data_IF_531191324712
#
_entry.id   IF_531191324712
#
_cell.length_a   1.000
_cell.length_b   1.000
_cell.length_c   1.000
_cell.angle_alpha   90.00
_cell.angle_beta   90.00
_cell.angle_gamma   90.00
#
_symmetry.space_group_name_H-M   'P 1'
#
loop_
_entity.id
_entity.type
_entity.pdbx_description
1 polymer ?
#
# COMPACT_ATOMS: atom_id res chain seq x y z
N UNK A 1 -27.70 -2.90 -26.18
CA UNK A 1 -26.35 -3.53 -25.25
C UNK A 1 -25.30 -2.33 -25.30
N UNK A 2 -25.40 -1.20 -24.39
CA UNK A 2 -24.07 -0.37 -24.55
C UNK A 2 -23.24 -0.67 -23.61
N UNK A 3 -22.59 -0.97 -24.40
CA UNK A 3 -20.79 -1.87 -23.14
C UNK A 3 -20.21 -0.18 -23.15
N UNK A 4 -20.70 -0.40 -21.71
CA UNK A 4 -20.09 0.86 -20.73
C UNK A 4 -18.78 1.34 -20.79
N UNK A 5 -18.16 1.96 -20.99
CA UNK A 5 -16.61 2.56 -21.41
C UNK A 5 -15.97 2.64 -19.79
N UNK A 6 -16.74 2.84 -19.39
CA UNK A 6 -16.53 2.54 -17.62
C UNK A 6 -16.63 1.30 -17.00
N UNK A 7 -16.51 0.36 -17.46
CA UNK A 7 -16.43 -1.20 -17.68
C UNK A 7 -15.20 -1.68 -17.80
N UNK A 8 -15.04 -1.17 -19.10
CA UNK A 8 -13.45 -1.62 -19.42
C UNK A 8 -12.21 -0.75 -18.32
N UNK A 9 -12.15 0.59 -18.45
CA UNK A 9 -11.53 1.12 -17.45
C UNK A 9 -11.20 0.73 -15.81
N UNK A 10 -12.40 0.49 -15.29
CA UNK A 10 -12.68 -0.21 -14.14
C UNK A 10 -11.75 -2.01 -13.95
N UNK A 11 -11.64 -2.53 -15.01
CA UNK A 11 -11.04 -4.23 -15.71
C UNK A 11 -9.81 -3.82 -15.43
N UNK A 12 -9.14 -2.65 -16.50
CA UNK A 12 -7.97 -2.22 -16.30
C UNK A 12 -6.93 -2.00 -15.23
N UNK A 13 -7.86 -1.04 -14.08
CA UNK A 13 -6.60 -0.71 -13.16
C UNK A 13 -7.23 -1.49 -12.18
N UNK A 14 -8.26 -3.11 -12.08
CA UNK A 14 -8.25 -4.10 -11.11
C UNK A 14 -6.94 -4.38 -11.49
N UNK A 15 -6.81 -4.63 -12.86
CA UNK A 15 -5.78 -5.29 -13.70
C UNK A 15 -4.46 -4.75 -13.34
N UNK A 16 -4.02 -3.46 -13.14
CA UNK A 16 -2.89 -2.91 -13.05
C UNK A 16 -2.44 -2.85 -11.76
N UNK A 17 -3.47 -2.72 -10.72
CA UNK A 17 -3.62 -2.91 -8.94
C UNK A 17 -3.07 -4.42 -9.10
N UNK A 18 -3.67 -5.42 -9.43
CA UNK A 18 -2.81 -6.75 -9.05
C UNK A 18 -1.68 -7.14 -9.21
N UNK A 19 -1.67 -6.46 -10.62
CA UNK A 19 0.05 -6.59 -11.34
C UNK A 19 0.85 -6.32 -10.61
N UNK A 20 0.86 -4.79 -10.51
CA UNK A 20 1.78 -3.95 -9.42
C UNK A 20 1.90 -5.11 -7.77
N UNK A 21 0.57 -5.02 -7.08
CA UNK A 21 1.13 -6.13 -6.13
C UNK A 21 1.41 -7.49 -6.28
N UNK A 22 1.21 -7.94 -7.26
CA UNK A 22 2.53 -9.58 -7.61
C UNK A 22 3.58 -8.92 -7.66
N UNK A 23 3.48 -8.17 -8.69
CA UNK A 23 5.39 -7.77 -9.25
C UNK A 23 5.91 -7.44 -8.00
N UNK A 24 5.39 -6.62 -7.83
CA UNK A 24 6.52 -5.64 -6.55
C UNK A 24 5.90 -6.23 -5.18
N UNK A 25 5.21 -6.63 -4.62
CA UNK A 25 5.06 -7.22 -3.59
C UNK A 25 4.90 -8.57 -2.78
N UNK A 26 4.13 -9.15 -3.68
CA UNK A 26 4.11 -10.83 -3.53
C UNK A 26 5.94 -11.71 -4.36
N UNK A 27 5.90 -11.29 -5.55
CA UNK A 27 7.30 -11.45 -6.05
C UNK A 27 8.27 -11.86 -4.92
N UNK A 28 8.81 -10.11 -5.03
CA UNK A 28 9.99 -9.64 -3.94
C UNK A 28 10.21 -10.81 -2.63
N UNK A 29 8.75 -10.87 -1.75
CA UNK A 29 8.70 -11.88 -0.87
C UNK A 29 8.99 -12.75 -0.99
N UNK A 30 8.88 -13.95 -1.90
CA UNK A 30 9.21 -14.96 -2.40
C UNK A 30 10.26 -14.82 -2.84
N UNK A 31 11.07 -14.00 -3.18
CA UNK A 31 12.37 -14.06 -3.55
C UNK A 31 13.58 -14.17 -2.65
N UNK A 32 12.85 -13.31 -1.11
CA UNK A 32 13.19 -13.03 -0.14
C UNK A 32 13.33 -14.57 0.55
N UNK A 33 12.05 -14.83 0.99
CA UNK A 33 12.01 -16.39 1.64
C UNK A 33 12.89 -17.16 0.45
N UNK A 34 13.09 -17.54 -0.96
CA UNK A 34 13.98 -18.04 -1.19
C UNK A 34 15.51 -18.07 -0.44
N UNK A 35 15.82 -16.87 -0.88
CA UNK A 35 17.40 -16.32 -0.39
C UNK A 35 17.87 -16.41 1.05
N UNK A 36 17.02 -16.47 1.91
CA UNK A 36 16.61 -16.62 3.64
C UNK A 36 16.78 -18.17 4.12
N UNK A 37 15.94 -19.21 2.72
CA UNK A 37 16.03 -20.77 3.22
C UNK A 37 17.62 -21.01 2.61
N UNK A 38 18.17 -20.34 1.77
CA UNK A 38 19.03 -20.57 0.64
C UNK A 38 20.41 -19.96 1.59
N UNK A 39 20.84 -19.01 2.39
CA UNK A 39 21.55 -18.39 3.10
C UNK A 39 21.63 -19.24 4.41
N UNK A 40 20.30 -19.72 5.00
CA UNK A 40 20.10 -20.72 6.37
C UNK A 40 20.84 -21.82 6.27
N UNK A 41 20.86 -22.34 4.93
CA UNK A 41 21.47 -23.88 4.09
C UNK A 41 22.73 -23.71 4.28
N UNK A 42 23.15 -22.28 3.55
CA UNK A 42 24.75 -22.13 3.50
C UNK A 42 25.54 -21.89 4.80
N UNK A 43 24.80 -21.56 6.06
CA UNK A 43 24.93 -21.11 7.66
C UNK A 43 25.38 -21.98 8.27
N UNK A 44 25.79 -23.16 7.98
CA UNK A 44 26.07 -24.53 8.64
C UNK A 44 27.77 -24.28 8.57
N UNK A 45 28.24 -23.32 8.05
CA UNK A 45 29.75 -23.73 8.16
C UNK A 45 30.70 -22.22 9.00
N UNK A 46 29.55 -21.44 9.48
CA UNK A 46 30.29 -19.99 9.76
C UNK A 46 29.99 -19.73 10.79
N UNK A 47 30.95 -20.23 12.40
CA UNK A 47 30.40 -19.38 13.68
C UNK A 47 30.65 -18.28 13.71
N UNK A 48 29.03 -17.41 13.75
CA UNK A 48 29.25 -16.10 14.02
C UNK A 48 28.64 -16.71 15.15
N UNK A 49 29.16 -15.80 16.66
CA UNK A 49 28.60 -15.67 18.07
C UNK A 49 28.96 -14.35 17.98
N UNK A 50 28.24 -12.97 17.61
CA UNK A 50 27.76 -12.34 18.88
C UNK A 50 27.18 -12.34 19.78
N UNK A 51 27.27 -11.58 21.15
CA UNK A 51 26.33 -11.99 22.53
C UNK A 51 24.78 -12.12 21.91
N UNK A 52 23.93 -13.06 22.31
CA UNK A 52 22.54 -13.54 22.58
C UNK A 52 21.69 -11.99 22.78
N UNK A 53 21.98 -11.58 23.94
CA UNK A 53 21.66 -10.06 24.40
C UNK A 53 21.27 -9.08 22.67
N UNK A 54 22.44 -8.85 22.57
CA UNK A 54 22.75 -7.79 21.24
C UNK A 54 21.91 -8.50 19.61
N UNK A 55 22.21 -9.73 19.73
CA UNK A 55 21.02 -10.02 18.58
C UNK A 55 19.67 -10.00 18.83
N UNK A 56 19.08 -9.67 20.19
CA UNK A 56 17.72 -9.59 20.36
C UNK A 56 17.23 -8.11 20.51
N UNK A 57 18.66 -7.28 20.96
CA UNK A 57 17.75 -6.03 20.88
C UNK A 57 17.78 -5.19 19.41
N UNK A 58 18.54 -6.15 18.83
CA UNK A 58 18.68 -5.72 17.15
C UNK A 58 17.58 -6.17 16.42
N UNK A 59 17.07 -7.19 17.28
CA UNK A 59 15.69 -7.83 16.42
C UNK A 59 14.43 -6.65 17.22
N UNK A 60 13.91 -6.52 18.22
CA UNK A 60 13.26 -5.80 18.27
C UNK A 60 13.46 -4.23 17.83
N UNK A 61 14.31 -3.80 17.29
CA UNK A 61 14.53 -2.35 16.94
C UNK A 61 14.18 -2.29 16.11
N UNK A 62 14.45 -3.53 15.00
CA UNK A 62 14.17 -4.12 13.42
C UNK A 62 12.69 -4.38 13.68
N UNK A 63 12.01 -4.93 14.38
CA UNK A 63 10.23 -5.39 14.39
C UNK A 63 9.79 -4.08 15.08
N UNK A 64 10.49 -3.39 15.76
CA UNK A 64 9.43 -1.82 16.07
C UNK A 64 9.55 -1.22 15.27
N UNK A 65 10.39 -0.68 14.48
CA UNK A 65 10.52 -0.16 13.10
C UNK A 65 9.55 -0.66 11.86
N UNK A 66 9.59 -2.05 11.61
CA UNK A 66 9.00 -2.67 10.93
C UNK A 66 7.25 -2.66 11.23
N UNK A 67 7.04 -2.64 12.29
CA UNK A 67 5.27 -1.91 13.27
C UNK A 67 5.60 -0.88 12.91
N UNK A 68 6.33 0.25 13.26
CA UNK A 68 6.09 1.90 13.06
C UNK A 68 5.72 1.89 12.03
N UNK A 69 6.87 1.23 10.66
CA UNK A 69 6.04 1.35 9.32
C UNK A 69 4.80 0.99 8.54
N UNK A 70 4.66 0.03 9.27
CA UNK A 70 3.25 -0.73 8.86
C UNK A 70 1.90 0.26 9.59
N UNK A 71 2.49 0.48 10.61
CA UNK A 71 1.15 1.40 11.17
C UNK A 71 1.16 2.91 10.58
N UNK A 72 2.33 3.70 9.83
CA UNK A 72 2.33 4.63 8.69
C UNK A 72 1.73 4.64 7.78
N UNK A 73 2.13 3.40 7.02
CA UNK A 73 1.59 2.79 6.27
C UNK A 73 -0.05 3.11 6.47
N UNK A 74 -0.64 2.22 7.13
CA UNK A 74 -2.20 2.12 7.27
C UNK A 74 -2.61 3.68 7.76
N UNK A 75 -1.73 4.59 8.02
CA UNK A 75 -2.25 6.04 8.35
C UNK A 75 -2.21 7.00 7.05
N UNK A 76 -1.23 6.71 6.36
CA UNK A 76 -0.98 7.22 5.03
C UNK A 76 -1.84 6.80 3.83
N UNK A 77 -2.19 5.68 3.88
CA UNK A 77 -3.20 4.69 3.21
C UNK A 77 -4.85 6.12 3.48
N UNK A 78 -5.05 5.77 4.72
CA UNK A 78 -6.09 6.39 5.25
C UNK A 78 -6.22 7.79 4.70
N UNK A 79 -4.90 8.78 4.89
CA UNK A 79 -5.03 10.19 4.79
C UNK A 79 -5.12 10.23 3.30
N UNK A 80 -4.65 9.13 2.15
CA UNK A 80 -4.98 9.57 1.15
C UNK A 80 -5.96 8.96 -0.22
N UNK A 81 -6.24 7.70 0.77
CA UNK A 81 -7.41 7.31 0.19
C UNK A 81 -8.81 7.84 0.66
N UNK A 82 -8.62 8.90 1.44
CA UNK A 82 -9.82 9.47 2.45
C UNK A 82 -10.74 10.20 0.99
N UNK A 83 -12.27 9.59 0.91
CA UNK A 83 -12.73 9.89 -0.29
C UNK A 83 -13.24 11.74 -0.45
N UNK A 84 -13.65 12.07 1.01
CA UNK A 84 -13.99 13.14 0.99
C UNK A 84 -12.56 14.07 0.27
N UNK A 85 -11.32 13.47 0.45
CA UNK A 85 -10.41 14.28 0.13
C UNK A 85 -10.37 14.34 -1.41
N UNK A 86 -10.03 13.07 -1.92
CA UNK A 86 -10.12 12.72 -3.44
C UNK A 86 -11.78 13.27 -3.96
N UNK A 87 -12.19 13.91 -3.56
CA UNK A 87 -13.68 14.46 -4.08
C UNK A 87 -13.49 15.59 -3.86
N UNK A 88 -13.20 16.55 -2.88
CA UNK A 88 -12.48 17.67 -2.70
C UNK A 88 -11.37 18.21 -4.28
N UNK A 89 -10.27 17.28 -4.54
CA UNK A 89 -9.63 17.32 -5.52
C UNK A 89 -10.37 17.33 -6.86
N UNK A 90 -10.99 16.63 -6.95
CA UNK A 90 -11.55 16.69 -8.31
C UNK A 90 -12.92 17.56 -8.00
N UNK A 91 -13.74 18.09 -7.26
CA UNK A 91 -14.12 19.66 -7.15
C UNK A 91 -13.80 20.74 -7.48
N UNK A 92 -12.66 20.71 -7.18
CA UNK A 92 -11.54 22.02 -6.95
C UNK A 92 -11.26 22.02 -8.17
N UNK A 93 -10.88 21.09 -8.98
CA UNK A 93 -10.58 20.31 -10.28
C UNK A 93 -11.41 20.88 -11.09
N UNK A 94 -12.46 20.84 -11.39
CA UNK A 94 -13.71 20.94 -11.95
C UNK A 94 -14.59 22.31 -11.49
N UNK A 95 -13.48 23.34 -11.07
CA UNK A 95 -14.01 24.41 -11.11
C UNK A 95 -15.08 25.26 -9.69
N UNK A 96 -15.07 24.09 -9.03
CA UNK A 96 -16.29 24.22 -8.18
C UNK A 96 -15.69 25.14 -6.74
N UNK A 97 -14.58 26.29 -7.12
CA UNK A 97 -14.57 27.11 -6.32
C UNK A 97 -15.64 28.68 -6.77
N UNK A 98 -16.02 28.40 -8.33
CA UNK A 98 -16.25 29.84 -8.86
C UNK A 98 -17.78 29.26 -9.24
N UNK A 99 -18.30 27.79 -9.68
CA UNK A 99 -19.63 27.19 -9.53
C UNK A 99 -19.77 25.75 -9.04
N UNK A 100 -21.03 25.73 -9.34
CA UNK A 100 -21.05 24.17 -8.81
C UNK A 100 -20.94 23.29 -10.05
N UNK A 101 -20.36 22.57 -10.54
CA UNK A 101 -20.09 21.20 -10.87
C UNK A 101 -20.83 20.41 -11.59
N UNK A 102 -21.03 20.09 -12.70
CA UNK A 102 -22.37 19.03 -13.30
C UNK A 102 -21.14 17.79 -12.81
N UNK A 103 -22.32 16.57 -12.90
CA UNK A 103 -21.57 15.09 -12.64
C UNK A 103 -20.99 14.81 -13.81
N UNK A 104 -21.56 15.37 -14.84
CA UNK A 104 -20.33 15.62 -16.33
C UNK A 104 -18.87 16.07 -15.80
N UNK A 105 -18.53 17.25 -15.25
CA UNK A 105 -17.70 17.72 -14.97
C UNK A 105 -16.83 17.10 -13.95
N UNK A 106 -17.08 16.76 -12.96
CA UNK A 106 -16.89 15.54 -12.06
C UNK A 106 -16.21 14.50 -12.74
N UNK A 107 -17.29 13.82 -13.99
CA UNK A 107 -16.64 12.21 -14.29
C UNK A 107 -15.63 12.28 -14.93
N UNK A 108 -15.71 13.62 -15.87
CA UNK A 108 -14.49 14.26 -16.85
C UNK A 108 -12.99 14.51 -16.10
N UNK A 109 -13.25 14.73 -14.77
CA UNK A 109 -11.70 14.59 -13.68
C UNK A 109 -11.62 13.14 -13.08
N UNK A 110 -12.39 12.38 -13.40
CA UNK A 110 -12.02 11.04 -12.47
C UNK A 110 -10.63 10.63 -12.66
N UNK A 111 -9.51 10.86 -13.40
CA UNK A 111 -8.44 10.35 -13.63
C UNK A 111 -8.08 11.00 -12.69
N UNK A 112 -8.01 11.68 -12.02
CA UNK A 112 -7.34 12.41 -10.67
C UNK A 112 -6.82 11.25 -9.48
N UNK A 113 -8.66 10.73 -9.19
CA UNK A 113 -8.75 9.48 -8.31
C UNK A 113 -7.79 8.72 -8.46
N UNK A 114 -7.84 8.15 -10.06
CA UNK A 114 -6.39 7.15 -10.09
C UNK A 114 -5.58 7.54 -10.08
N UNK A 115 -4.99 8.54 -10.39
CA UNK A 115 -3.98 8.88 -9.93
C UNK A 115 -2.92 9.10 -8.77
N UNK A 116 -4.08 9.36 -7.74
CA UNK A 116 -4.20 9.61 -6.17
C UNK A 116 -3.65 7.97 -5.70
N UNK A 117 -5.05 6.92 -6.36
CA UNK A 117 -4.50 5.87 -5.55
C UNK A 117 -3.77 5.09 -6.33
N UNK A 118 -2.99 5.34 -7.81
CA UNK A 118 -2.15 4.69 -8.20
C UNK A 118 -0.57 4.98 -7.44
N UNK A 119 -0.80 6.19 -6.95
CA UNK A 119 0.46 6.68 -6.35
C UNK A 119 0.45 6.11 -5.11
N UNK A 120 -0.84 6.06 -3.90
CA UNK A 120 -0.62 5.31 -2.72
C UNK A 120 -0.33 4.30 -2.38
N UNK A 121 -0.75 3.18 -4.11
CA UNK A 121 -0.60 1.54 -3.97
C UNK A 121 1.22 1.61 -3.98
N UNK A 122 2.00 2.65 -4.69
CA UNK A 122 3.21 2.39 -4.89
C UNK A 122 4.06 2.92 -3.86
N UNK A 123 3.47 3.50 -3.27
CA UNK A 123 4.49 4.05 -1.85
C UNK A 123 4.34 3.41 -0.65
N UNK A 124 2.83 2.66 -0.69
CA UNK A 124 2.77 1.23 0.18
C UNK A 124 3.17 0.01 -0.02
N UNK A 125 3.15 -0.01 -1.62
CA UNK A 125 4.61 -1.55 -1.97
C UNK A 125 5.57 -1.08 -1.81
N UNK A 126 6.34 -0.47 -1.63
CA UNK A 126 7.76 0.45 -1.85
C UNK A 126 7.95 -0.19 -0.12
N UNK A 127 7.20 0.52 1.06
CA UNK A 127 7.08 0.29 2.13
C UNK A 127 7.10 -0.88 3.26
N UNK A 128 6.65 -1.86 2.21
CA UNK A 128 6.44 -3.46 1.85
C UNK A 128 7.87 -4.24 1.47
N UNK A 129 8.25 -3.52 0.39
CA UNK A 129 9.63 -3.79 -0.44
C UNK A 129 11.06 -3.65 0.89
N UNK A 130 10.79 -2.91 1.66
CA UNK A 130 11.77 -2.17 2.72
C UNK A 130 11.83 -2.45 3.78
N UNK A 131 10.24 -3.65 4.38
CA UNK A 131 9.96 -4.11 5.66
C UNK A 131 10.99 -5.66 4.87
N UNK A 132 10.50 -5.97 3.83
CA UNK A 132 11.15 -7.35 3.46
C UNK A 132 12.39 -7.11 3.28
N UNK A 133 13.10 -6.29 2.40
CA UNK A 133 14.67 -6.23 2.59
C UNK A 133 15.19 -6.52 3.74
N UNK A 134 14.51 -5.80 5.17
CA UNK A 134 15.38 -5.78 6.64
C UNK A 134 15.22 -6.93 6.34
N UNK A 135 14.33 -8.02 6.51
CA UNK A 135 14.11 -9.35 6.94
C UNK A 135 15.47 -10.39 6.31
N UNK A 136 16.16 -9.99 4.90
CA UNK A 136 16.78 -10.59 4.01
C UNK A 136 18.49 -10.13 5.16
N UNK A 137 18.14 -8.72 4.78
CA UNK A 137 19.88 -7.91 6.14
C UNK A 137 19.80 -8.44 7.23
N UNK A 138 18.65 -8.48 7.53
CA UNK A 138 18.68 -9.47 9.35
C UNK A 138 19.03 -10.83 9.45
N UNK A 139 18.79 -11.31 8.30
CA UNK A 139 19.43 -12.64 7.84
C UNK A 139 20.84 -12.43 7.74
N UNK A 140 21.43 -11.59 6.55
CA UNK A 140 22.43 -11.48 6.66
C UNK A 140 23.55 -11.18 7.76
N UNK A 141 22.98 -10.64 8.22
CA UNK A 141 23.72 -9.90 9.70
C UNK A 141 23.64 -10.89 10.93
N UNK A 142 23.46 -12.43 10.93
CA UNK A 142 23.31 -13.67 12.03
C UNK A 142 22.27 -13.40 12.47
N UNK A 143 21.46 -12.62 11.98
CA UNK A 143 19.70 -13.30 13.10
C UNK A 143 19.58 -14.38 13.42
N UNK A 144 19.11 -15.08 13.83
CA UNK A 144 18.39 -16.54 13.79
C UNK A 144 17.01 -16.56 12.71
N UNK A 145 17.17 -17.84 12.20
CA UNK A 145 16.57 -17.82 11.10
C UNK A 145 14.78 -17.53 11.59
N UNK A 146 14.16 -18.30 12.65
CA UNK A 146 13.07 -17.71 13.54
C UNK A 146 12.92 -16.76 13.43
N UNK A 147 13.75 -15.77 13.89
CA UNK A 147 13.69 -13.59 13.73
C UNK A 147 13.59 -13.60 12.52
N UNK A 148 14.05 -14.00 11.37
CA UNK A 148 13.84 -13.75 9.77
C UNK A 148 12.43 -14.12 9.13
N UNK A 149 11.66 -14.96 9.85
CA UNK A 149 11.04 -15.65 9.37
C UNK A 149 9.34 -14.63 9.97
N UNK A 150 9.83 -14.20 11.05
CA UNK A 150 8.89 -13.16 11.63
C UNK A 150 8.80 -12.07 11.26
N UNK A 151 9.83 -11.48 10.55
CA UNK A 151 10.04 -10.06 10.14
C UNK A 151 9.35 -10.49 8.59
N UNK A 152 9.38 -11.95 7.80
CA UNK A 152 9.05 -12.15 6.19
C UNK A 152 7.48 -12.34 6.78
N UNK A 153 6.71 -12.50 7.79
CA UNK A 153 5.46 -12.33 8.22
C UNK A 153 4.73 -10.99 8.44
N UNK A 154 5.36 -10.25 9.32
CA UNK A 154 5.33 -8.83 9.35
C UNK A 154 5.08 -7.96 7.68
N UNK A 155 5.56 -8.63 6.89
CA UNK A 155 5.99 -8.12 5.26
C UNK A 155 4.71 -8.98 4.82
N UNK A 156 4.83 -10.35 4.70
CA UNK A 156 3.62 -10.49 4.37
C UNK A 156 2.04 -9.78 4.23
N UNK A 157 2.13 -9.64 5.82
CA UNK A 157 0.81 -9.64 6.33
C UNK A 157 0.55 -7.80 5.84
N UNK A 158 1.55 -6.73 5.68
CA UNK A 158 1.13 -5.80 5.55
C UNK A 158 1.00 -5.90 3.70
N UNK A 159 1.73 -6.74 2.79
CA UNK A 159 0.66 -6.91 1.17
C UNK A 159 -0.46 -7.63 1.16
N UNK A 160 -0.78 -8.40 2.63
CA UNK A 160 -2.10 -8.56 2.95
C UNK A 160 -3.19 -7.49 2.96
N UNK A 161 -2.64 -6.76 3.50
CA UNK A 161 -2.86 -5.40 3.89
C UNK A 161 -3.68 -4.65 2.98
N UNK A 162 -2.40 -4.49 1.75
CA UNK A 162 -2.75 -3.48 0.45
C UNK A 162 -3.88 -4.07 -0.03
N UNK A 163 -3.88 -5.62 -0.33
CA UNK A 163 -4.74 -6.37 -1.08
C UNK A 163 -5.99 -6.40 -0.57
N UNK A 164 -6.24 -6.31 0.80
CA UNK A 164 -7.34 -6.11 1.20
C UNK A 164 -8.27 -4.97 0.89
N UNK A 165 -7.65 -3.26 0.42
CA UNK A 165 -8.06 -2.35 0.16
C UNK A 165 -8.32 -1.98 -1.17
N UNK A 166 -7.89 -2.90 -2.26
CA UNK A 166 -8.30 -3.08 -3.62
C UNK A 166 -9.95 -2.96 -3.82
N UNK A 167 -10.64 -3.64 -2.91
CA UNK A 167 -12.41 -3.63 -2.97
C UNK A 167 -12.94 -1.96 -2.61
N UNK A 168 -11.85 -1.45 -1.82
CA UNK A 168 -12.01 -0.16 -1.31
C UNK A 168 -11.73 1.16 -2.51
N UNK A 169 -10.98 0.84 -3.18
CA UNK A 169 -10.38 1.60 -4.11
C UNK A 169 -10.59 1.93 -5.03
N UNK A 170 -11.53 0.24 -5.82
CA UNK A 170 -12.97 -0.12 -6.95
C UNK A 170 -13.70 1.06 -6.65
N UNK A 171 -14.32 0.76 -5.46
CA UNK A 171 -15.66 0.90 -4.93
C UNK A 171 -15.23 3.15 -4.85
N UNK A 172 -14.19 3.74 -4.78
CA UNK A 172 -13.80 4.92 -4.75
C UNK A 172 -13.92 5.73 -6.00
N UNK A 173 -13.46 5.10 -6.72
CA UNK A 173 -13.24 4.69 -8.69
C UNK A 173 -14.17 4.78 -9.12
N UNK A 174 -14.91 3.90 -8.55
CA UNK A 174 -16.41 3.63 -9.58
C UNK A 174 -17.58 4.67 -9.18
N UNK A 175 -17.43 5.68 -7.46
CA UNK A 175 -18.11 6.70 -7.29
C UNK A 175 -17.42 7.84 -7.89
N UNK A 176 -16.08 7.88 -8.61
CA UNK A 176 -15.48 9.05 -9.26
C UNK A 176 -16.09 9.16 -10.63
N UNK A 177 -15.68 7.92 -11.25
CA UNK A 177 -16.34 7.82 -12.98
C UNK A 177 -18.09 8.17 -12.87
N UNK A 178 -18.55 8.01 -11.61
CA UNK A 178 -20.41 8.13 -11.94
C UNK A 178 -20.43 9.73 -11.57
N UNK A 179 -19.41 10.60 -10.82
CA UNK A 179 -19.39 12.05 -10.47
C UNK A 179 -20.39 11.58 -9.03
N UNK A 180 -20.38 10.79 -8.59
CA UNK A 180 -21.42 10.38 -7.27
C UNK A 180 -19.81 10.82 -5.94
N UNK A 181 -18.99 10.91 -6.48
CA UNK A 181 -18.31 11.64 -5.16
C UNK A 181 -18.99 13.11 -4.54
N UNK A 182 -19.72 13.08 -3.71
CA UNK A 182 -20.14 14.46 -2.91
C UNK A 182 -19.45 14.82 -2.02
N UNK A 183 -18.85 15.82 -2.13
CA UNK A 183 -17.88 16.64 -1.49
C UNK A 183 -18.95 17.00 0.03
N UNK A 184 -18.66 16.58 0.98
CA UNK A 184 -19.69 16.73 1.96
C UNK A 184 -19.59 18.32 2.64
N UNK A 185 -20.34 19.29 2.15
CA UNK A 185 -19.79 20.62 2.23
C UNK A 185 -20.17 20.60 4.00
N UNK A 186 -18.71 20.66 4.90
CA UNK A 186 -18.45 21.07 5.68
C UNK A 186 -19.76 22.22 6.65
N UNK A 187 -20.70 21.95 6.76
CA UNK A 187 -22.12 22.92 6.89
C UNK A 187 -21.38 23.76 8.37
N UNK A 188 -20.96 24.55 8.40
CA UNK A 188 -20.50 25.51 8.83
C UNK A 188 -21.15 25.76 10.35
N UNK A 189 -21.35 24.93 11.34
CA UNK A 189 -21.33 24.29 12.48
C UNK A 189 -21.31 25.34 13.39
N UNK A 190 -22.53 26.52 13.38
CA UNK A 190 -22.32 27.24 14.62
C UNK A 190 -22.14 27.01 16.16
N UNK A 191 -20.63 27.97 15.98
CA UNK A 191 -20.67 28.51 17.16
C UNK A 191 -21.75 29.26 18.04
#
# INVERSE_FOLDING_TARGET
>A
MEEHPHYQTMQAVNRQLRVMWVRWGLIPLGCALILLVVTSALRHTVPLSPEPEQLALGFKAVMAIGAALFLLGFWLDGRWTEAQRIARTIWVASGGNGHRPSKRDLSDHADLAMSNLVFSTKALTVIGLLIGLAAVLASLAGLRFDYSIQILLLALAFQLFIYSRHPYYRELMEAALRGDLVVEEKSPGKR
#
